data_IF_159671349488
#
_entry.id   IF_159671349488
#
_cell.length_a   1.000
_cell.length_b   1.000
_cell.length_c   1.000
_cell.angle_alpha   90.00
_cell.angle_beta   90.00
_cell.angle_gamma   90.00
#
_symmetry.space_group_name_H-M   'P 1'
#
loop_
_entity.id
_entity.type
_entity.pdbx_description
1 polymer ?
#
# COMPACT_ATOMS: atom_id res chain seq x y z
N UNK A 1 22.40 39.45 -12.24
CA UNK A 1 22.96 38.27 -11.81
C UNK A 1 22.33 36.96 -10.68
N UNK A 2 21.30 37.85 -9.86
CA UNK A 2 20.45 36.95 -9.04
C UNK A 2 19.10 36.37 -10.05
N UNK A 3 18.52 37.48 -10.79
CA UNK A 3 17.01 37.00 -11.34
C UNK A 3 17.41 36.05 -11.97
N UNK A 4 18.68 35.59 -12.84
CA UNK A 4 18.56 34.41 -14.06
C UNK A 4 18.45 33.13 -13.15
N UNK A 5 19.55 33.35 -11.91
CA UNK A 5 19.42 32.22 -10.92
C UNK A 5 18.24 31.89 -10.29
N UNK A 6 17.31 32.65 -9.85
CA UNK A 6 16.08 32.99 -9.06
C UNK A 6 15.12 32.16 -10.13
N UNK A 7 15.13 32.82 -11.00
CA UNK A 7 13.82 32.12 -12.30
C UNK A 7 14.41 31.00 -12.52
N UNK A 8 15.44 30.30 -12.75
CA UNK A 8 16.18 28.79 -12.91
C UNK A 8 15.44 27.69 -11.91
N UNK A 9 15.69 28.66 -10.93
CA UNK A 9 15.12 28.10 -9.19
C UNK A 9 13.52 27.54 -9.49
N UNK A 10 12.67 28.87 -9.65
CA UNK A 10 11.52 28.62 -9.90
C UNK A 10 10.76 27.78 -10.79
N UNK A 11 11.44 27.40 -12.24
CA UNK A 11 11.47 26.42 -13.21
C UNK A 11 11.83 24.89 -12.91
N UNK A 12 12.79 24.87 -11.93
CA UNK A 12 13.24 23.75 -11.73
C UNK A 12 12.20 23.06 -10.39
N UNK A 13 11.42 23.91 -9.82
CA UNK A 13 10.83 23.52 -8.45
C UNK A 13 9.36 23.38 -9.23
N UNK A 14 8.91 23.85 -10.00
CA UNK A 14 7.93 23.77 -11.09
C UNK A 14 8.11 22.28 -11.77
N UNK A 15 9.06 22.19 -11.87
CA UNK A 15 9.66 20.71 -12.92
C UNK A 15 9.03 19.66 -12.04
N UNK A 16 9.91 19.81 -10.74
CA UNK A 16 10.03 18.93 -9.57
C UNK A 16 8.25 18.86 -9.67
N UNK A 17 7.66 20.03 -8.93
CA UNK A 17 6.59 19.63 -8.72
C UNK A 17 5.20 18.63 -9.43
N UNK A 18 5.58 19.05 -10.87
CA UNK A 18 4.41 18.39 -11.60
C UNK A 18 5.15 16.73 -12.00
N UNK A 19 6.24 16.72 -11.71
CA UNK A 19 7.13 14.83 -11.65
C UNK A 19 6.12 14.88 -10.11
N UNK A 20 6.41 15.12 -9.18
CA UNK A 20 5.74 14.79 -8.07
C UNK A 20 4.51 14.63 -8.12
N UNK A 21 3.03 15.90 -8.60
CA UNK A 21 1.95 15.38 -8.93
C UNK A 21 1.68 14.15 -9.29
N UNK A 22 1.79 13.81 -10.56
CA UNK A 22 1.54 12.93 -11.60
C UNK A 22 2.06 11.44 -10.87
N UNK A 23 3.65 11.38 -10.22
CA UNK A 23 3.28 10.59 -9.40
C UNK A 23 3.24 10.24 -8.46
N UNK A 24 2.33 11.12 -7.70
CA UNK A 24 1.50 11.07 -6.45
C UNK A 24 0.32 10.41 -6.92
N UNK A 25 -0.37 11.09 -7.94
CA UNK A 25 -1.59 9.99 -8.53
C UNK A 25 -1.10 8.65 -9.24
N UNK A 26 -0.78 8.40 -9.77
CA UNK A 26 -0.07 6.95 -10.24
C UNK A 26 0.14 6.18 -9.08
N UNK A 27 0.54 6.32 -8.03
CA UNK A 27 0.76 5.62 -6.74
C UNK A 27 -0.24 5.56 -5.98
N UNK A 28 -1.17 6.65 -6.26
CA UNK A 28 -2.27 6.45 -5.28
C UNK A 28 -3.39 5.58 -5.71
N UNK A 29 -3.17 5.40 -7.17
CA UNK A 29 -4.51 4.71 -8.01
C UNK A 29 -3.80 3.65 -7.90
N UNK A 30 -2.51 3.26 -7.97
CA UNK A 30 -2.20 1.83 -7.85
C UNK A 30 -2.23 1.07 -6.83
N UNK A 31 -1.96 1.92 -4.87
CA UNK A 31 -2.35 1.55 -3.99
C UNK A 31 -4.12 1.15 -3.68
N UNK A 32 -4.66 2.00 -4.27
CA UNK A 32 -6.11 1.36 -4.36
C UNK A 32 -6.70 0.74 -4.56
N UNK A 33 -6.27 0.37 -5.85
CA UNK A 33 -6.53 -0.52 -6.90
C UNK A 33 -6.07 -1.70 -5.93
N UNK A 34 -4.82 -1.94 -5.54
CA UNK A 34 -4.41 -3.35 -4.70
C UNK A 34 -4.77 -3.61 -3.83
N UNK A 35 -5.19 -2.46 -2.71
CA UNK A 35 -5.96 -2.82 -1.27
C UNK A 35 -7.61 -3.12 -1.88
N UNK A 36 -8.16 -2.79 -2.73
CA UNK A 36 -9.92 -3.38 -3.05
C UNK A 36 -9.43 -4.47 -4.17
N UNK A 37 -8.38 -4.46 -4.58
CA UNK A 37 -8.08 -6.22 -5.24
C UNK A 37 -8.12 -7.22 -3.94
N UNK A 38 -7.30 -7.10 -3.37
CA UNK A 38 -6.79 -8.02 -2.00
C UNK A 38 -8.23 -8.15 -1.48
N UNK A 39 -8.82 -7.06 -0.87
CA UNK A 39 -10.08 -7.00 0.27
C UNK A 39 -10.91 -7.95 -0.58
N UNK A 40 -11.49 -7.80 -1.97
CA UNK A 40 -12.05 -9.18 -2.73
C UNK A 40 -11.78 -9.98 -2.38
N UNK A 41 -10.66 -10.30 -2.80
CA UNK A 41 -10.13 -11.77 -2.62
C UNK A 41 -10.31 -12.19 -1.35
N UNK A 42 -9.63 -11.16 -0.59
CA UNK A 42 -10.08 -11.78 0.94
C UNK A 42 -11.70 -12.17 1.31
N UNK A 43 -12.42 -11.66 1.12
CA UNK A 43 -14.06 -11.61 0.86
C UNK A 43 -14.36 -13.23 0.53
N UNK A 44 -13.83 -13.26 -0.59
CA UNK A 44 -14.08 -14.63 -1.62
C UNK A 44 -13.38 -15.37 -0.31
N UNK A 45 -12.51 -15.83 -0.38
CA UNK A 45 -11.87 -17.06 0.85
C UNK A 45 -12.70 -17.15 1.74
N UNK A 46 -12.93 -15.93 2.66
CA UNK A 46 -13.99 -16.15 3.38
C UNK A 46 -14.95 -16.66 3.32
N UNK A 47 -15.92 -16.22 2.45
CA UNK A 47 -16.95 -16.56 2.03
C UNK A 47 -16.78 -18.34 2.06
N UNK A 48 -16.00 -19.08 0.71
CA UNK A 48 -16.00 -19.97 0.63
C UNK A 48 -15.61 -21.15 1.47
N UNK A 49 -14.40 -20.50 2.66
CA UNK A 49 -14.12 -20.89 3.64
C UNK A 49 -15.55 -21.00 4.85
N UNK A 50 -16.02 -19.57 5.20
CA UNK A 50 -17.19 -20.31 5.89
C UNK A 50 -18.71 -21.00 5.46
N UNK A 51 -18.54 -21.12 3.75
CA UNK A 51 -19.60 -22.19 3.36
C UNK A 51 -18.79 -23.60 3.59
N UNK A 52 -18.10 -23.92 3.80
CA UNK A 52 -17.45 -25.28 3.96
C UNK A 52 -17.44 -25.94 5.28
N UNK A 53 -17.27 -24.71 6.21
CA UNK A 53 -17.42 -24.85 7.66
C UNK A 53 -18.79 -25.20 8.05
N UNK A 54 -19.79 -24.01 7.56
CA UNK A 54 -21.00 -24.21 7.89
C UNK A 54 -21.77 -25.26 7.24
N UNK A 55 -21.60 -25.89 6.23
CA UNK A 55 -21.71 -27.28 5.89
C UNK A 55 -21.29 -28.70 5.63
N UNK A 56 -20.36 -29.14 6.89
CA UNK A 56 -19.51 -30.11 7.60
C UNK A 56 -19.93 -31.35 6.83
N UNK A 57 -21.17 -31.75 6.52
CA UNK A 57 -21.56 -33.09 5.72
C UNK A 57 -21.67 -33.37 4.30
N UNK A 58 -21.17 -32.01 3.41
CA UNK A 58 -21.12 -31.89 2.09
C UNK A 58 -19.50 -32.13 1.72
N UNK A 59 -18.75 -31.89 2.81
CA UNK A 59 -17.41 -32.10 2.38
C UNK A 59 -16.80 -32.51 3.01
N UNK A 60 -15.22 -33.33 2.85
CA UNK A 60 -14.31 -34.01 3.27
C UNK A 60 -14.01 -33.54 4.82
N UNK A 61 -13.75 -34.19 5.97
CA UNK A 61 -13.16 -33.81 7.03
C UNK A 61 -11.60 -32.93 6.51
N UNK A 62 -10.50 -33.46 6.33
CA UNK A 62 -9.69 -32.89 5.56
C UNK A 62 -10.21 -31.25 5.13
N UNK A 63 -11.52 -31.25 4.25
CA UNK A 63 -11.41 -29.92 3.47
C UNK A 63 -12.27 -28.91 4.85
N UNK A 64 -13.04 -29.42 5.98
CA UNK A 64 -13.25 -28.79 6.97
C UNK A 64 -12.46 -28.37 7.88
N UNK A 65 -11.13 -28.80 8.32
CA UNK A 65 -10.20 -28.46 8.72
C UNK A 65 -9.10 -27.45 8.35
N UNK A 66 -8.99 -27.98 6.68
CA UNK A 66 -8.02 -26.75 5.93
C UNK A 66 -8.52 -25.55 5.98
N UNK A 67 -10.10 -25.72 5.34
CA UNK A 67 -10.90 -24.33 5.28
C UNK A 67 -10.75 -23.52 7.33
N UNK A 68 -10.88 -24.50 8.09
CA UNK A 68 -10.60 -23.50 9.33
C UNK A 68 -9.50 -22.96 9.68
N UNK A 69 -8.15 -23.74 9.48
CA UNK A 69 -6.59 -23.94 9.50
C UNK A 69 -6.62 -21.93 8.42
N UNK A 70 -7.39 -21.53 7.34
CA UNK A 70 -7.25 -20.73 6.16
C UNK A 70 -7.77 -19.66 7.17
N UNK A 71 -8.89 -19.77 7.70
CA UNK A 71 -9.70 -18.10 8.47
C UNK A 71 -8.95 -18.14 9.34
N UNK A 72 -8.53 -19.03 10.61
CA UNK A 72 -7.20 -18.66 11.41
C UNK A 72 -5.61 -17.93 11.13
N UNK A 73 -5.51 -18.49 9.56
CA UNK A 73 -4.16 -17.82 9.12
C UNK A 73 -4.51 -16.08 8.93
N UNK A 74 -5.77 -16.24 7.93
CA UNK A 74 -5.94 -14.81 7.53
C UNK A 74 -6.40 -13.91 8.85
N UNK A 75 -6.88 -14.27 9.79
CA UNK A 75 -7.01 -13.31 11.20
C UNK A 75 -5.97 -13.04 11.88
N UNK A 76 -4.98 -13.64 11.52
CA UNK A 76 -3.24 -13.96 11.92
C UNK A 76 -2.96 -12.74 11.26
N UNK A 77 -2.93 -12.87 9.77
CA UNK A 77 -2.45 -12.07 8.88
C UNK A 77 -3.24 -10.60 8.83
N UNK A 78 -4.26 -10.45 9.27
CA UNK A 78 -4.67 -9.49 9.86
C UNK A 78 -4.40 -8.37 10.91
N UNK A 79 -4.69 -8.78 11.81
CA UNK A 79 -3.76 -8.23 13.11
C UNK A 79 -2.07 -8.36 12.83
N UNK A 80 -1.63 -8.92 11.99
CA UNK A 80 0.13 -8.89 11.78
C UNK A 80 -0.20 -7.38 10.93
N UNK A 81 -0.86 -7.37 9.84
CA UNK A 81 -0.84 -6.19 8.97
C UNK A 81 -1.63 -4.84 9.83
N UNK A 82 -2.67 -5.08 10.59
CA UNK A 82 -3.00 -3.77 11.72
C UNK A 82 -1.94 -3.45 12.19
N UNK A 83 -0.75 -4.12 13.24
CA UNK A 83 0.01 -3.92 14.02
C UNK A 83 1.13 -3.50 13.20
N UNK A 84 1.48 -3.77 11.83
CA UNK A 84 1.97 -3.11 11.21
C UNK A 84 1.82 -1.76 10.46
N UNK A 85 1.48 -1.85 10.12
CA UNK A 85 0.47 -0.12 9.88
C UNK A 85 0.28 0.67 11.06
N UNK A 86 0.14 0.11 12.05
CA UNK A 86 0.51 1.28 13.45
C UNK A 86 1.70 1.54 13.78
N UNK A 87 2.47 0.58 13.44
CA UNK A 87 3.71 0.80 13.93
C UNK A 87 4.93 1.51 13.00
N UNK A 88 4.92 1.69 11.49
CA UNK A 88 5.40 1.81 10.26
C UNK A 88 5.28 3.77 10.18
N UNK A 89 6.32 4.39 10.99
CA UNK A 89 6.04 5.47 10.68
C UNK A 89 5.67 5.67 9.32
N UNK A 90 4.90 6.92 8.96
CA UNK A 90 4.63 7.65 7.85
C UNK A 90 6.10 8.10 6.95
N UNK A 91 6.25 6.88 6.31
CA UNK A 91 7.50 7.02 4.65
C UNK A 91 6.50 7.41 3.49
N UNK A 92 5.98 8.23 3.48
CA UNK A 92 6.05 9.39 2.44
C UNK A 92 7.34 9.33 2.26
N UNK A 93 7.69 8.69 0.50
CA UNK A 93 8.85 8.90 -0.28
C UNK A 93 9.07 10.05 -0.44
N UNK A 94 9.47 11.10 0.46
CA UNK A 94 9.84 12.76 0.46
C UNK A 94 11.16 12.92 -0.72
N UNK A 95 10.95 12.62 -2.02
CA UNK A 95 12.06 12.88 -2.56
C UNK A 95 12.32 14.16 -2.40
N UNK A 96 13.41 14.61 -1.76
CA UNK A 96 14.05 15.94 -1.05
C UNK A 96 14.29 16.99 -2.46
N UNK A 97 14.28 17.92 -2.37
CA UNK A 97 14.58 18.80 -3.58
C UNK A 97 16.41 18.31 -3.74
N UNK A 98 17.05 18.23 -4.75
CA UNK A 98 18.36 18.00 -4.75
C UNK A 98 19.54 18.97 -4.50
N UNK A 99 18.87 20.05 -4.53
CA UNK A 99 19.75 21.03 -3.67
C UNK A 99 19.89 20.88 -2.17
N UNK A 100 21.32 20.12 -2.42
CA UNK A 100 22.61 20.41 -1.06
C UNK A 100 23.33 21.27 -1.76
N UNK A 101 23.44 22.40 -1.11
CA UNK A 101 23.95 23.84 -1.46
C UNK A 101 25.49 23.39 -1.52
N UNK A 102 26.01 23.13 -2.39
CA UNK A 102 27.23 23.13 -3.37
C UNK A 102 27.46 24.20 -3.47
N UNK A 103 27.29 25.14 -2.16
CA UNK A 103 28.71 26.66 -2.14
C UNK A 103 29.01 26.78 -0.74
N UNK A 104 29.78 26.66 -0.36
CA UNK A 104 30.82 27.05 0.53
C UNK A 104 30.90 26.34 1.53
N UNK A 105 31.99 25.95 2.17
CA UNK A 105 33.51 26.31 2.58
C UNK A 105 34.77 25.65 1.54
#
# INVERSE_FOLDING_TARGET
MTDEREAERLRQERETFEVQKSQSRWWFGLRFATATTLLALAIGVFVISALIILSPDRYSPDAVLGSGFVMLLDLAALVGAALSALLKPSSQPSLSPVTHMSDRD
#
